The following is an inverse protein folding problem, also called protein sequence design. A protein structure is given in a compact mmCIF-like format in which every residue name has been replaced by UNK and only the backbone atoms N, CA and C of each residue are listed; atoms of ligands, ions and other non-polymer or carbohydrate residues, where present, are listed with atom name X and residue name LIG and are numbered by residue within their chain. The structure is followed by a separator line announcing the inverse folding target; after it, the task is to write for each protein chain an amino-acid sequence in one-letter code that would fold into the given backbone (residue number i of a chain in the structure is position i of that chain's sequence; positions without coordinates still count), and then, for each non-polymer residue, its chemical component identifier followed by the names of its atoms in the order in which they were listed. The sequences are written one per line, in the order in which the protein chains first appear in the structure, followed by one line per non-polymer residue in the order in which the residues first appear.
data_IF_578593669029
#
_entry.id   IF_578593669029
#
_cell.length_a   1.000
_cell.length_b   1.000
_cell.length_c   1.000
_cell.angle_alpha   90.00
_cell.angle_beta   90.00
_cell.angle_gamma   90.00
#
_symmetry.space_group_name_H-M   'P 1'
#
loop_
_entity.id
_entity.type
_entity.pdbx_description
1 polymer ?
#
# COMPACT_ATOMS: atom_id res chain seq x y z
N UNK A 1 14.26 2.29 -7.33
CA UNK A 1 15.11 2.77 -8.73
C UNK A 1 13.77 2.40 -9.76
N UNK A 2 13.74 3.07 -11.18
CA UNK A 2 13.11 2.90 -11.77
C UNK A 2 13.68 1.17 -12.46
N UNK A 3 13.04 0.85 -13.44
CA UNK A 3 13.40 -0.73 -14.23
C UNK A 3 14.46 -0.65 -15.38
N UNK A 4 15.06 0.41 -15.78
CA UNK A 4 16.36 0.95 -16.13
C UNK A 4 17.45 0.73 -16.04
N UNK A 5 16.96 1.66 -14.69
CA UNK A 5 18.56 1.39 -13.42
C UNK A 5 19.10 0.18 -13.12
N UNK A 6 17.78 -0.92 -12.68
CA UNK A 6 17.50 -2.00 -12.12
C UNK A 6 18.36 -2.98 -13.43
N UNK A 7 17.49 -2.92 -14.74
CA UNK A 7 18.44 -3.25 -15.70
C UNK A 7 20.14 -3.14 -16.30
N UNK A 8 20.88 -2.23 -16.12
CA UNK A 8 21.61 -1.48 -16.04
C UNK A 8 22.31 -2.44 -15.08
N UNK A 9 22.16 -2.68 -13.83
CA UNK A 9 22.72 -3.84 -12.73
C UNK A 9 22.79 -4.79 -13.11
N UNK A 10 22.18 -5.49 -13.45
CA UNK A 10 21.67 -6.79 -14.60
C UNK A 10 22.43 -6.75 -15.48
N UNK A 11 22.84 -6.03 -16.34
CA UNK A 11 23.76 -6.20 -17.25
C UNK A 11 25.54 -5.88 -17.09
N UNK A 12 25.38 -5.29 -15.77
CA UNK A 12 26.63 -5.11 -15.90
C UNK A 12 27.38 -6.37 -14.87
N UNK A 13 26.24 -7.24 -14.78
CA UNK A 13 26.80 -8.51 -14.07
C UNK A 13 26.61 -8.44 -12.77
N UNK A 14 26.35 -7.37 -12.00
CA UNK A 14 26.37 -7.17 -10.83
C UNK A 14 24.78 -7.69 -9.81
N UNK A 15 23.98 -8.37 -10.72
CA UNK A 15 22.81 -8.64 -10.15
C UNK A 15 22.65 -10.32 -10.57
N UNK A 16 23.28 -11.37 -10.08
CA UNK A 16 22.45 -12.64 -10.84
C UNK A 16 21.61 -13.45 -10.71
N UNK A 17 20.50 -13.91 -11.06
CA UNK A 17 19.28 -14.09 -10.95
C UNK A 17 19.48 -15.53 -10.07
N UNK A 18 20.28 -15.96 -9.64
CA UNK A 18 21.04 -16.89 -8.40
C UNK A 18 21.13 -16.34 -7.01
N UNK A 19 21.46 -15.12 -7.31
CA UNK A 19 22.52 -14.02 -6.08
C UNK A 19 21.98 -14.04 -4.62
N UNK A 20 20.42 -14.18 -4.90
CA UNK A 20 19.43 -14.88 -3.80
C UNK A 20 19.22 -16.00 -2.82
N UNK A 21 20.23 -16.72 -3.04
CA UNK A 21 20.42 -18.18 -2.73
C UNK A 21 19.18 -18.59 -1.45
N UNK A 22 19.34 -18.26 -0.52
CA UNK A 22 18.40 -18.97 0.63
C UNK A 22 17.79 -17.59 1.51
N UNK A 23 18.40 -16.33 1.03
CA UNK A 23 17.40 -14.91 1.68
C UNK A 23 16.97 -14.00 0.48
N UNK A 24 15.63 -13.87 0.33
CA UNK A 24 14.91 -12.84 -0.42
C UNK A 24 15.80 -11.48 -0.87
N UNK A 25 16.92 -11.09 -0.34
CA UNK A 25 17.81 -10.12 -0.53
C UNK A 25 18.99 -9.95 -0.50
N UNK A 26 19.82 -9.26 -1.16
CA UNK A 26 21.47 -9.11 -1.38
C UNK A 26 21.66 -7.98 -1.42
N UNK A 27 23.04 -7.29 -0.67
CA UNK A 27 23.70 -6.27 -0.33
C UNK A 27 24.77 -6.47 -2.25
N UNK A 28 24.82 -5.12 -2.94
CA UNK A 28 25.08 -5.16 -3.90
C UNK A 28 26.26 -3.69 -3.55
N UNK A 29 27.24 -4.22 -4.49
CA UNK A 29 28.15 -2.23 -5.03
C UNK A 29 28.28 -2.53 -6.15
N UNK A 30 28.24 -0.68 -6.41
CA UNK A 30 27.94 -0.53 -8.05
C UNK A 30 28.91 0.76 -7.85
N UNK A 31 29.64 0.90 -9.01
CA UNK A 31 30.92 2.01 -9.05
C UNK A 31 29.82 3.31 -9.58
N UNK A 32 28.98 2.91 -10.05
CA UNK A 32 27.75 4.24 -10.47
C UNK A 32 27.25 4.41 -9.34
N UNK A 33 27.46 4.10 -8.00
CA UNK A 33 27.34 4.46 -6.39
C UNK A 33 28.04 3.74 -5.28
N UNK A 34 29.10 4.95 -5.62
CA UNK A 34 30.23 4.52 -4.60
C UNK A 34 30.17 4.56 -3.20
N UNK A 35 29.22 4.96 -2.96
CA UNK A 35 29.03 6.19 -1.66
C UNK A 35 28.08 5.57 -0.82
N UNK A 36 27.40 5.19 -1.63
CA UNK A 36 25.78 4.24 -1.25
C UNK A 36 25.97 2.50 -1.21
N UNK A 37 25.25 2.17 -0.33
CA UNK A 37 24.59 1.07 -0.30
C UNK A 37 23.69 0.37 -1.24
N UNK A 38 23.63 -0.58 -2.16
CA UNK A 38 22.43 -1.24 -2.66
C UNK A 38 21.95 -2.34 -2.27
N UNK A 39 20.45 -2.60 -1.75
CA UNK A 39 19.97 -3.95 -1.32
C UNK A 39 18.86 -4.29 -2.19
N UNK A 40 19.42 -4.98 -2.76
CA UNK A 40 18.69 -5.95 -3.78
C UNK A 40 17.67 -6.76 -3.49
N UNK A 41 16.29 -6.82 -3.84
CA UNK A 41 15.29 -7.76 -2.69
C UNK A 41 14.32 -8.20 -3.89
N UNK A 42 14.19 -9.81 -4.08
CA UNK A 42 13.20 -10.23 -4.73
C UNK A 42 11.96 -10.53 -4.31
N UNK A 43 10.75 -10.28 -4.53
CA UNK A 43 9.68 -10.54 -3.70
C UNK A 43 8.55 -11.60 -4.83
N UNK A 44 8.81 -13.40 -4.59
CA UNK A 44 8.33 -14.29 -4.98
C UNK A 44 6.76 -14.16 -5.61
N UNK A 45 5.99 -13.61 -4.42
CA UNK A 45 4.55 -13.58 -4.63
C UNK A 45 4.41 -12.29 -5.67
N UNK A 46 4.88 -11.29 -5.55
CA UNK A 46 4.97 -9.99 -6.27
C UNK A 46 5.48 -10.41 -7.79
N UNK A 47 6.51 -11.28 -8.10
CA UNK A 47 7.18 -11.75 -8.92
C UNK A 47 6.42 -12.57 -10.07
N UNK A 48 5.12 -13.59 -9.17
CA UNK A 48 4.25 -14.51 -9.96
C UNK A 48 2.82 -13.52 -10.29
N UNK A 49 2.56 -12.42 -9.40
CA UNK A 49 1.87 -11.51 -9.79
C UNK A 49 1.69 -11.05 -10.83
N UNK A 50 3.22 -10.32 -11.37
CA UNK A 50 3.09 -9.49 -12.25
C UNK A 50 3.52 -10.12 -13.72
N UNK A 51 4.20 -11.40 -13.49
CA UNK A 51 3.95 -12.69 -14.18
C UNK A 51 2.59 -12.81 -14.92
N UNK A 52 1.43 -13.16 -14.17
CA UNK A 52 0.39 -13.22 -14.59
C UNK A 52 -0.37 -12.05 -15.42
N UNK A 53 0.22 -10.62 -14.22
CA UNK A 53 -0.58 -9.60 -15.01
C UNK A 53 -0.31 -9.33 -16.52
N UNK A 54 0.80 -9.28 -16.87
CA UNK A 54 2.09 -9.46 -17.94
C UNK A 54 1.47 -10.53 -19.13
N UNK A 55 0.79 -11.74 -18.79
CA UNK A 55 0.61 -12.24 -19.51
C UNK A 55 -0.93 -11.93 -20.32
N UNK A 56 -2.17 -11.67 -19.09
CA UNK A 56 -3.13 -11.01 -19.04
C UNK A 56 -3.04 -9.60 -20.08
N UNK A 57 -2.25 -8.98 -20.37
CA UNK A 57 -1.74 -7.90 -20.71
C UNK A 57 -1.85 -7.87 -22.14
N UNK A 58 -0.92 -9.01 -22.03
CA UNK A 58 -0.53 -9.81 -23.25
C UNK A 58 -1.56 -10.14 -24.33
N UNK A 59 -2.57 -11.11 -23.46
CA UNK A 59 -3.38 -11.36 -24.01
C UNK A 59 -4.81 -10.57 -24.79
N UNK A 60 -5.32 -9.51 -23.65
CA UNK A 60 -5.75 -8.62 -24.30
C UNK A 60 -5.52 -7.53 -25.16
N UNK A 61 -3.92 -7.55 -25.43
CA UNK A 61 -3.47 -6.62 -26.80
C UNK A 61 -3.84 -7.42 -27.77
N UNK A 62 -3.33 -8.99 -27.57
CA UNK A 62 -3.38 -9.41 -28.41
C UNK A 62 -5.00 -9.54 -29.45
N UNK A 63 -5.98 -9.95 -28.27
CA UNK A 63 -7.55 -10.11 -28.70
C UNK A 63 -7.71 -8.80 -29.88
N UNK A 64 -7.20 -7.60 -29.32
CA UNK A 64 -7.56 -6.02 -29.87
C UNK A 64 -6.71 -5.86 -31.25
N UNK A 65 -5.37 -6.66 -31.36
CA UNK A 65 -4.51 -6.40 -32.30
C UNK A 65 -5.27 -7.69 -33.40
N UNK A 66 -5.55 -8.34 -33.18
CA UNK A 66 -6.43 -9.39 -33.68
C UNK A 66 -7.94 -8.84 -34.37
N UNK A 67 -8.35 -8.07 -33.90
CA UNK A 67 -9.41 -7.38 -34.08
C UNK A 67 -8.89 -6.30 -35.34
N UNK A 68 -7.88 -5.88 -35.19
CA UNK A 68 -7.25 -4.47 -36.76
C UNK A 68 -6.72 -6.05 -37.52
N UNK A 69 -6.26 -6.91 -37.35
CA UNK A 69 -6.11 -7.93 -38.32
C UNK A 69 -7.19 -8.15 -39.38
N UNK A 70 -8.51 -8.69 -38.29
CA UNK A 70 -9.29 -9.48 -38.89
C UNK A 70 -10.32 -8.07 -39.82
N UNK A 71 -10.19 -6.50 -39.53
CA UNK A 71 -10.71 -5.72 -39.94
C UNK A 71 -9.78 -5.27 -41.19
N UNK A 72 -8.27 -5.48 -41.63
CA UNK A 72 -7.76 -5.53 -43.25
C UNK A 72 -8.21 -7.16 -43.65
N UNK A 73 -8.77 -7.98 -43.09
CA UNK A 73 -8.78 -9.10 -43.97
C UNK A 73 -10.45 -9.12 -44.51
N UNK A 74 -10.91 -7.89 -45.19
CA UNK A 74 -12.32 -7.71 -44.78
C UNK A 74 -13.39 -8.12 -46.20
N UNK A 75 -13.77 -8.78 -46.32
CA UNK A 75 -14.34 -9.10 -47.98
C UNK A 75 -15.25 -7.70 -48.73
N UNK A 76 -16.14 -7.02 -47.62
CA UNK A 76 -16.50 -6.21 -47.65
C UNK A 76 -15.52 -4.61 -46.96
N UNK A 77 -15.13 -3.44 -47.60
CA UNK A 77 -14.56 -2.46 -46.98
C UNK A 77 -13.45 -2.53 -45.96
N UNK A 78 -12.92 -3.22 -46.30
CA UNK A 78 -11.54 -3.69 -45.25
C UNK A 78 -10.67 -2.31 -45.00
N UNK A 79 -10.07 -2.98 -43.90
CA UNK A 79 -9.26 -1.46 -43.36
C UNK A 79 -8.06 -1.09 -44.26
N UNK A 80 -8.06 -0.14 -44.99
CA UNK A 80 -6.85 0.07 -45.92
C UNK A 80 -5.84 0.96 -45.23
N UNK A 81 -4.50 1.32 -46.04
CA UNK A 81 -3.88 2.63 -45.50
C UNK A 81 -3.09 2.25 -44.80
N UNK A 82 -1.53 2.66 -44.33
CA UNK A 82 -0.55 2.46 -43.45
C UNK A 82 -1.29 3.19 -42.49
N UNK A 83 -1.91 4.79 -42.67
CA UNK A 83 -1.99 5.41 -41.41
C UNK A 83 -3.03 5.37 -40.99
N UNK A 84 -4.63 4.46 -41.30
CA UNK A 84 -5.48 4.66 -40.39
C UNK A 84 -5.19 2.71 -39.91
N UNK A 85 -4.65 2.00 -40.70
CA UNK A 85 -4.19 0.93 -39.80
C UNK A 85 -3.63 1.33 -38.28
N UNK A 86 -2.52 1.97 -39.00
CA UNK A 86 -1.07 2.69 -37.73
C UNK A 86 -1.92 3.60 -36.46
N UNK A 87 -3.17 4.12 -36.84
CA UNK A 87 -3.96 4.67 -35.84
C UNK A 87 -4.48 4.09 -34.43
N UNK A 88 -5.24 3.11 -35.64
CA UNK A 88 -5.60 1.88 -34.95
C UNK A 88 -4.80 1.30 -33.83
N UNK A 89 -3.90 0.28 -34.52
CA UNK A 89 -2.44 -0.28 -34.04
C UNK A 89 -2.07 0.99 -32.58
N UNK A 90 -1.85 2.16 -32.80
CA UNK A 90 -1.52 2.87 -31.72
C UNK A 90 -2.51 3.16 -30.62
N UNK A 91 -3.65 3.27 -31.17
CA UNK A 91 -4.98 3.14 -29.94
C UNK A 91 -4.86 2.31 -29.20
N UNK A 92 -5.00 0.55 -29.53
CA UNK A 92 -4.52 -0.61 -29.04
C UNK A 92 -3.38 -0.42 -27.99
N UNK A 93 -2.35 -0.18 -28.44
CA UNK A 93 -0.56 -0.18 -27.77
C UNK A 93 -0.83 1.06 -26.64
N UNK A 94 -1.20 1.86 -26.71
CA UNK A 94 -1.02 2.89 -26.14
C UNK A 94 -2.27 2.61 -24.70
N UNK A 95 -3.43 1.78 -24.96
CA UNK A 95 -4.40 1.25 -23.95
C UNK A 95 -4.40 0.70 -22.70
N UNK A 96 -3.08 -0.61 -23.41
CA UNK A 96 -2.54 -1.62 -22.71
C UNK A 96 -1.02 -1.51 -22.41
N UNK A 97 0.23 -0.48 -22.96
CA UNK A 97 1.31 0.16 -22.73
C UNK A 97 2.02 -1.35 -23.15
N UNK A 98 1.52 -2.25 -23.94
CA UNK A 98 2.43 -3.51 -23.43
C UNK A 98 3.20 -3.09 -25.41
N UNK A 99 3.62 -1.94 -25.94
CA UNK A 99 4.39 -1.71 -27.01
C UNK A 99 5.69 -2.82 -27.15
N UNK A 100 6.48 -2.34 -26.36
CA UNK A 100 7.97 -3.45 -26.06
C UNK A 100 7.44 -4.71 -26.36
N UNK A 101 6.83 -5.43 -26.57
CA UNK A 101 6.60 -6.79 -26.08
C UNK A 101 5.58 -7.63 -27.58
N UNK A 102 5.72 -6.30 -28.76
CA UNK A 102 5.13 -6.95 -29.80
C UNK A 102 6.28 -6.25 -31.11
N UNK A 103 6.19 -7.26 -31.91
CA UNK A 103 6.31 -6.59 -33.45
C UNK A 103 5.48 -6.46 -34.34
N UNK A 104 5.00 -5.71 -35.27
CA UNK A 104 4.36 -5.46 -36.38
C UNK A 104 5.17 -4.93 -37.46
N UNK A 105 4.29 -5.07 -38.69
CA UNK A 105 4.72 -5.31 -40.10
C UNK A 105 3.11 -4.54 -40.50
N UNK A 106 3.10 -3.02 -41.21
CA UNK A 106 2.15 -2.36 -41.52
C UNK A 106 1.94 -2.30 -43.09
N UNK A 107 1.21 -3.00 -44.02
CA UNK A 107 1.92 -2.43 -45.22
C UNK A 107 0.52 -1.45 -45.63
N UNK A 108 0.09 -1.24 -47.10
CA UNK A 108 -1.09 -0.91 -47.38
C UNK A 108 -2.21 -1.54 -47.28
N UNK A 109 -2.30 -2.95 -46.92
CA UNK A 109 -3.69 -3.40 -47.10
C UNK A 109 -3.38 -4.75 -46.20
N UNK A 110 -2.01 -4.87 -45.57
CA UNK A 110 -1.95 -5.93 -45.10
C UNK A 110 -1.48 -5.41 -43.58
N UNK A 111 -1.60 -6.54 -42.46
CA UNK A 111 -1.14 -6.22 -41.09
C UNK A 111 -0.59 -7.67 -40.32
N UNK A 112 0.38 -7.15 -39.80
CA UNK A 112 0.64 -8.16 -39.10
C UNK A 112 1.63 -8.09 -37.74
N UNK A 113 1.44 -9.07 -36.85
CA UNK A 113 2.21 -8.96 -35.60
C UNK A 113 2.97 -10.37 -35.07
N UNK A 114 3.56 -10.05 -34.44
CA UNK A 114 4.26 -11.24 -33.29
C UNK A 114 4.56 -10.69 -32.05
N UNK A 115 4.52 -11.72 -30.92
CA UNK A 115 5.23 -11.20 -29.69
C UNK A 115 6.30 -11.48 -29.73
N UNK A 116 7.63 -10.48 -29.19
CA UNK A 116 8.51 -10.22 -28.89
C UNK A 116 9.17 -11.19 -27.62
N UNK A 117 9.18 -12.48 -28.06
CA UNK A 117 9.75 -13.14 -26.86
C UNK A 117 11.08 -12.77 -25.96
N UNK A 118 12.11 -12.28 -26.73
CA UNK A 118 13.32 -11.67 -26.15
C UNK A 118 12.78 -10.53 -24.93
N UNK A 119 12.03 -9.51 -25.15
CA UNK A 119 11.59 -8.73 -24.65
C UNK A 119 11.05 -9.01 -23.48
N UNK A 120 9.47 -9.97 -23.68
CA UNK A 120 9.17 -10.68 -22.34
C UNK A 120 10.15 -11.13 -21.68
N UNK A 121 11.09 -11.94 -21.95
CA UNK A 121 12.01 -12.53 -21.32
C UNK A 121 12.76 -11.78 -20.29
N UNK A 122 13.49 -10.76 -20.99
CA UNK A 122 13.86 -9.62 -20.21
C UNK A 122 13.18 -9.05 -19.19
N UNK A 123 12.21 -8.87 -19.39
CA UNK A 123 11.25 -7.98 -18.33
C UNK A 123 10.52 -9.26 -17.13
N UNK A 124 10.15 -10.36 -17.46
CA UNK A 124 9.97 -11.34 -16.53
C UNK A 124 11.33 -11.60 -15.91
N UNK A 125 12.11 -11.79 -16.23
CA UNK A 125 14.12 -11.48 -15.34
C UNK A 125 13.42 -10.48 -14.03
N UNK A 126 12.68 -9.72 -14.40
CA UNK A 126 12.99 -8.35 -13.37
C UNK A 126 11.71 -8.48 -12.39
N UNK A 127 11.17 -9.38 -12.41
CA UNK A 127 9.49 -9.27 -12.37
C UNK A 127 9.63 -9.74 -10.40
N UNK A 128 9.11 -8.74 -9.63
CA UNK A 128 9.29 -9.21 -8.47
C UNK A 128 10.48 -8.28 -7.47
N UNK A 129 11.54 -7.89 -8.61
CA UNK A 129 12.47 -7.17 -7.86
C UNK A 129 12.80 -5.87 -7.85
N UNK A 130 13.29 -5.12 -7.00
CA UNK A 130 12.95 -3.81 -6.82
C UNK A 130 14.78 -3.99 -5.64
N UNK A 131 15.45 -2.49 -6.19
CA UNK A 131 16.93 -1.88 -5.20
C UNK A 131 16.48 -0.79 -4.75
N UNK A 132 16.85 -0.66 -3.25
CA UNK A 132 16.84 0.23 -2.23
C UNK A 132 18.61 0.60 -2.16
N UNK A 133 18.22 2.23 -2.63
CA UNK A 133 19.43 2.83 -2.17
C UNK A 133 19.89 3.29 -0.74
N UNK A 134 20.80 3.31 0.02
CA UNK A 134 20.76 4.06 1.58
C UNK A 134 22.67 4.55 1.34
N UNK A 135 22.10 5.34 1.90
CA UNK A 135 23.65 6.45 2.61
C UNK A 135 23.88 5.78 3.95
N UNK A 136 23.03 5.30 4.44
CA UNK A 136 22.85 4.39 6.25
C UNK A 136 23.95 3.20 5.95
N UNK A 137 25.40 3.72 6.98
CA UNK A 137 25.75 2.48 7.18
C UNK A 137 25.72 1.28 7.77
N UNK A 138 26.46 0.75 7.46
CA UNK A 138 25.88 -1.18 7.52
C UNK A 138 26.26 -0.90 9.56
N UNK A 139 26.79 -0.61 10.14
CA UNK A 139 27.45 0.22 11.64
C UNK A 139 25.80 0.40 12.10
N UNK A 140 24.89 0.92 11.12
CA UNK A 140 23.44 1.54 11.93
C UNK A 140 22.74 0.80 11.46
N UNK A 141 22.51 0.58 10.58
CA UNK A 141 21.21 -0.50 10.14
C UNK A 141 21.80 -1.80 8.77
N UNK A 142 21.81 -3.03 9.52
CA UNK A 142 21.92 -4.19 8.27
C UNK A 142 21.24 -3.63 7.10
N UNK A 143 21.46 -4.59 6.69
CA UNK A 143 20.93 -4.80 5.33
C UNK A 143 19.07 -5.62 5.55
N UNK A 144 18.68 -5.84 6.52
CA UNK A 144 17.31 -6.27 7.08
C UNK A 144 16.21 -5.22 7.13
N UNK A 145 17.17 -4.55 8.24
CA UNK A 145 16.29 -3.61 8.83
C UNK A 145 16.24 -2.27 8.17
N UNK A 146 17.17 -2.04 6.88
CA UNK A 146 16.84 -0.77 6.15
C UNK A 146 15.73 -1.34 5.26
N UNK A 147 15.53 -3.14 4.66
CA UNK A 147 14.30 -3.09 3.78
C UNK A 147 13.45 -2.62 4.90
N UNK A 148 13.21 -3.22 5.75
CA UNK A 148 11.97 -2.74 7.46
C UNK A 148 11.68 -1.94 7.16
N UNK A 149 12.62 -0.52 7.35
CA UNK A 149 12.53 0.57 7.34
C UNK A 149 11.75 1.66 6.15
N UNK A 150 12.05 0.96 5.08
CA UNK A 150 11.68 1.63 3.67
C UNK A 150 10.11 0.90 3.52
N UNK A 151 10.22 -0.33 4.08
CA UNK A 151 8.59 -0.63 3.69
C UNK A 151 7.94 -0.07 5.17
N UNK A 152 7.77 0.39 6.22
CA UNK A 152 7.46 1.04 7.16
C UNK A 152 7.01 2.30 6.63
N UNK A 153 7.36 3.00 5.38
CA UNK A 153 7.10 4.12 4.84
C UNK A 153 5.59 4.20 4.47
N UNK A 154 4.84 2.78 4.43
CA UNK A 154 3.58 2.40 4.13
C UNK A 154 2.52 2.98 5.07
N UNK A 155 3.30 3.39 6.30
CA UNK A 155 2.74 3.98 7.81
C UNK A 155 2.30 5.29 7.50
N UNK A 156 3.18 6.03 6.74
CA UNK A 156 3.05 7.26 6.29
C UNK A 156 2.12 7.67 5.45
N UNK A 157 1.69 6.61 4.66
CA UNK A 157 0.91 6.56 2.85
C UNK A 157 -0.50 6.39 4.01
N UNK A 158 -0.45 5.53 5.14
CA UNK A 158 -1.25 5.11 5.63
C UNK A 158 -2.00 6.75 6.41
N UNK A 159 -0.68 7.57 7.23
CA UNK A 159 -1.05 8.66 8.21
C UNK A 159 -2.10 9.33 7.24
N UNK A 160 -1.49 9.48 5.63
CA UNK A 160 -1.92 10.63 4.73
C UNK A 160 -3.10 10.30 4.11
N UNK A 161 -3.78 9.12 4.38
CA UNK A 161 -4.84 8.33 4.04
C UNK A 161 -6.12 8.90 5.04
N UNK A 162 -5.38 8.59 6.42
CA UNK A 162 -6.14 8.85 6.87
C UNK A 162 -6.85 10.20 8.06
N UNK A 163 -5.95 10.58 7.52
CA UNK A 163 -5.81 12.23 7.42
C UNK A 163 -6.70 12.97 6.61
N UNK A 164 -7.23 12.50 5.23
CA UNK A 164 -7.39 13.10 3.91
C UNK A 164 -9.04 12.69 4.46
N UNK A 165 -9.00 11.39 4.71
CA UNK A 165 -10.55 10.73 4.33
C UNK A 165 -10.98 9.66 5.35
N UNK A 166 -10.82 9.37 6.00
CA UNK A 166 -11.34 8.56 7.10
C UNK A 166 -11.73 9.40 8.65
N UNK A 167 -10.77 9.65 9.12
CA UNK A 167 -10.84 10.15 10.71
C UNK A 167 -11.20 11.62 11.16
N UNK A 168 -9.88 12.30 10.07
CA UNK A 168 -9.41 13.50 10.48
C UNK A 168 -10.14 15.10 9.48
N UNK A 169 -10.84 14.65 8.16
CA UNK A 169 -11.15 15.00 7.26
C UNK A 169 -10.52 16.18 6.83
N UNK A 170 -9.23 16.18 6.38
CA UNK A 170 -8.45 17.47 5.76
C UNK A 170 -9.16 18.13 4.68
N UNK A 171 -10.15 17.53 4.10
CA UNK A 171 -11.11 18.38 3.10
C UNK A 171 -12.63 18.88 3.12
N UNK A 172 -13.64 19.44 3.22
CA UNK A 172 -12.50 20.84 3.20
C UNK A 172 -14.07 21.76 4.14
N UNK A 173 -12.89 22.63 5.30
CA UNK A 173 -13.23 23.78 5.59
C UNK A 173 -12.66 25.09 4.56
N UNK A 174 -13.60 26.13 3.93
CA UNK A 174 -13.20 26.48 3.10
C UNK A 174 -12.38 27.67 3.30
N UNK A 175 -10.91 27.66 3.79
CA UNK A 175 -10.14 28.32 4.03
C UNK A 175 -10.05 28.91 3.00
N UNK A 176 -9.83 30.66 2.58
CA UNK A 176 -9.62 31.89 2.09
C UNK A 176 -7.81 32.41 2.28
N UNK A 177 -7.34 32.10 3.37
CA UNK A 177 -6.03 33.17 3.90
C UNK A 177 -5.28 31.73 4.22
N UNK A 178 -3.73 32.11 3.57
CA UNK A 178 -2.49 31.57 3.53
C UNK A 178 -2.55 31.12 5.27
N UNK A 179 -2.39 31.86 6.36
CA UNK A 179 -2.40 31.34 7.44
C UNK A 179 -3.40 30.13 7.83
N UNK A 180 -4.43 30.32 7.76
CA UNK A 180 -5.74 29.77 8.07
C UNK A 180 -5.65 28.06 7.79
N UNK A 181 -4.83 28.17 6.43
CA UNK A 181 -4.94 26.61 5.65
C UNK A 181 -4.21 26.03 6.42
N UNK A 182 -2.48 26.94 6.90
CA UNK A 182 -1.04 26.20 7.45
C UNK A 182 -1.73 25.87 8.61
N UNK A 183 -2.87 26.88 9.61
CA UNK A 183 -3.26 26.40 10.98
C UNK A 183 -4.06 25.09 10.87
N UNK A 184 -5.12 25.18 9.82
CA UNK A 184 -5.68 23.64 9.79
C UNK A 184 -5.20 22.63 9.62
N UNK A 185 -4.01 22.52 8.54
CA UNK A 185 -2.79 21.23 8.30
C UNK A 185 -2.57 20.81 9.37
N UNK A 186 -1.80 22.15 10.46
CA UNK A 186 -1.03 21.65 11.76
C UNK A 186 -1.76 20.97 12.21
N UNK A 187 -3.30 21.50 12.61
CA UNK A 187 -4.30 20.48 13.98
C UNK A 187 -4.66 19.67 13.51
N UNK A 188 -4.69 18.85 12.22
CA UNK A 188 -5.10 17.70 11.37
C UNK A 188 -3.73 16.77 11.57
N UNK A 189 -2.50 17.45 11.59
CA UNK A 189 -1.42 16.89 11.94
C UNK A 189 -1.05 16.57 13.25
N UNK A 190 -1.49 17.38 14.45
CA UNK A 190 -1.37 16.80 15.56
C UNK A 190 -2.98 16.17 15.98
N UNK A 191 -3.81 15.98 15.59
CA UNK A 191 -4.58 15.17 16.45
C UNK A 191 -4.84 13.60 15.76
N UNK A 192 -4.10 13.95 14.20
CA UNK A 192 -3.73 12.81 14.09
C UNK A 192 -2.39 12.29 14.54
N UNK A 193 -1.42 12.42 15.26
CA UNK A 193 0.09 12.04 16.44
C UNK A 193 -1.19 11.93 17.89
N UNK A 194 -1.74 11.87 18.13
CA UNK A 194 -2.82 11.76 19.26
C UNK A 194 -3.58 10.94 18.81
N UNK A 195 -4.40 10.34 17.86
CA UNK A 195 -5.14 9.14 17.00
C UNK A 195 -4.11 7.72 17.06
N UNK A 196 -2.96 8.16 16.57
CA UNK A 196 -1.86 7.28 16.29
C UNK A 196 -1.20 6.67 17.49
N UNK A 197 -1.27 7.21 18.75
CA UNK A 197 -1.04 7.09 20.18
C UNK A 197 -2.09 5.99 20.69
N UNK A 198 -2.92 6.85 20.70
CA UNK A 198 -4.64 5.90 21.03
C UNK A 198 -4.93 4.49 20.29
N UNK A 199 -4.59 4.67 19.25
CA UNK A 199 -4.36 3.49 18.39
C UNK A 199 -3.75 2.37 18.90
N UNK A 200 -2.74 2.95 19.57
CA UNK A 200 -1.61 1.32 19.66
C UNK A 200 -1.90 1.25 21.36
N UNK A 201 -2.15 2.33 22.34
CA UNK A 201 -2.28 1.84 23.51
C UNK A 201 -4.04 1.33 23.73
N UNK A 202 -4.69 1.15 22.17
CA UNK A 202 -6.39 0.91 22.63
C UNK A 202 -6.03 -0.56 21.17
N UNK A 203 -5.20 -1.08 21.09
CA UNK A 203 -5.06 -2.02 20.10
C UNK A 203 -5.45 -3.34 20.60
N UNK A 204 -5.41 -3.80 21.88
CA UNK A 204 -6.19 -5.05 22.28
C UNK A 204 -7.68 -5.13 22.20
N UNK A 205 -8.41 -3.71 22.16
CA UNK A 205 -9.96 -4.20 21.94
C UNK A 205 -10.58 -3.52 20.68
N UNK A 206 -9.59 -3.04 19.31
CA UNK A 206 -9.12 -2.35 18.26
C UNK A 206 -9.41 -3.63 17.08
N UNK A 207 -9.59 -3.85 16.02
CA UNK A 207 -9.37 -4.49 15.08
C UNK A 207 -7.78 -4.19 14.58
N UNK A 208 -7.20 -4.00 15.46
CA UNK A 208 -5.49 -3.73 15.04
C UNK A 208 -4.44 -5.27 15.87
N UNK A 209 -3.77 -5.15 15.12
CA UNK A 209 -2.46 -5.68 16.03
C UNK A 209 -2.00 -5.26 17.17
N UNK A 210 -1.92 -6.59 17.97
CA UNK A 210 -1.78 -6.35 19.38
C UNK A 210 -0.54 -7.08 20.01
N UNK A 211 -0.25 -8.16 18.99
CA UNK A 211 1.33 -8.80 19.18
C UNK A 211 1.71 -8.46 18.09
N UNK A 212 2.83 -7.47 18.00
CA UNK A 212 3.72 -6.87 16.39
C UNK A 212 4.98 -7.88 16.87
N UNK A 213 5.53 -8.46 17.93
CA UNK A 213 6.86 -9.33 18.23
C UNK A 213 6.53 -11.10 18.05
N UNK A 214 4.96 -11.49 18.16
CA UNK A 214 4.44 -12.72 17.03
C UNK A 214 4.49 -12.71 15.69
N UNK A 215 3.65 -11.43 15.04
CA UNK A 215 3.49 -10.71 13.87
C UNK A 215 4.98 -10.96 13.45
N UNK A 216 6.16 -10.33 13.63
CA UNK A 216 7.36 -10.51 13.36
C UNK A 216 8.25 -11.81 13.65
N UNK A 217 7.87 -12.74 14.43
CA UNK A 217 8.18 -13.88 14.08
C UNK A 217 7.86 -14.61 13.11
N UNK A 218 6.14 -14.79 13.34
CA UNK A 218 6.04 -15.50 12.25
C UNK A 218 6.25 -14.91 10.40
N UNK A 219 7.24 -14.18 10.58
CA UNK A 219 7.69 -13.53 9.07
C UNK A 219 9.25 -13.91 8.89
N UNK A 220 9.04 -14.86 7.65
CA UNK A 220 10.07 -15.77 7.44
C UNK A 220 11.05 -14.66 6.95
N UNK A 221 10.58 -13.36 6.23
CA UNK A 221 11.36 -12.69 5.26
C UNK A 221 11.04 -11.32 5.33
N UNK A 222 11.96 -9.99 5.68
CA UNK A 222 11.53 -9.00 5.54
C UNK A 222 11.46 -8.48 3.96
N UNK A 223 11.85 -8.82 3.11
CA UNK A 223 10.82 -8.99 1.56
C UNK A 223 9.46 -9.26 1.65
N UNK A 224 9.04 -9.91 2.38
CA UNK A 224 7.74 -10.92 2.25
C UNK A 224 6.54 -9.90 2.65
N UNK A 225 5.28 -10.16 2.73
CA UNK A 225 4.03 -9.54 3.22
C UNK A 225 4.04 -9.55 4.60
N UNK A 226 3.94 -8.33 5.65
CA UNK A 226 3.62 -8.58 6.83
C UNK A 226 2.62 -9.71 6.93
N UNK A 227 2.67 -10.21 8.18
CA UNK A 227 2.01 -11.64 9.08
C UNK A 227 0.85 -10.49 9.60
N UNK A 228 -0.20 -11.35 10.32
CA UNK A 228 -0.89 -10.72 11.34
C UNK A 228 -0.46 -11.62 12.56
N UNK A 229 -0.70 -11.83 13.37
CA UNK A 229 -0.37 -12.38 14.99
C UNK A 229 -1.74 -12.91 14.92
N UNK A 230 -1.36 -14.40 15.87
CA UNK A 230 -2.28 -15.27 16.28
C UNK A 230 -3.59 -14.12 16.95
N UNK A 231 -3.16 -13.59 17.75
CA UNK A 231 -4.38 -12.90 18.45
C UNK A 231 -5.21 -12.26 17.55
N UNK A 232 -4.19 -11.43 16.65
CA UNK A 232 -4.96 -9.86 16.01
C UNK A 232 -6.14 -10.89 14.83
N UNK A 233 -5.46 -12.29 14.11
CA UNK A 233 -6.79 -13.04 13.48
C UNK A 233 -7.63 -14.09 14.27
N UNK A 234 -7.20 -13.88 15.35
CA UNK A 234 -8.70 -14.48 16.05
C UNK A 234 -9.58 -13.36 16.67
N UNK A 235 -9.08 -12.34 17.20
CA UNK A 235 -9.74 -10.57 17.02
C UNK A 235 -11.10 -10.54 15.68
N UNK A 236 -10.36 -10.97 14.59
CA UNK A 236 -10.85 -9.91 13.37
C UNK A 236 -12.12 -11.49 13.19
N UNK A 237 -11.75 -12.57 13.89
CA UNK A 237 -12.59 -13.67 13.12
C UNK A 237 -13.42 -14.31 14.38
N UNK A 238 -13.46 -13.80 15.44
CA UNK A 238 -14.58 -13.69 16.42
C UNK A 238 -15.39 -11.78 16.94
N UNK A 239 -14.89 -11.14 16.32
CA UNK A 239 -14.89 -9.91 16.71
C UNK A 239 -15.45 -9.89 17.71
N UNK A 240 -15.28 -10.22 18.53
CA UNK A 240 -14.81 -9.98 20.48
C UNK A 240 -13.35 -10.21 21.14
N UNK A 241 -13.17 -9.56 22.24
CA UNK A 241 -12.09 -9.38 23.27
C UNK A 241 -11.95 -10.64 23.28
N UNK A 242 -11.05 -10.88 24.72
CA UNK A 242 -11.01 -12.45 24.87
C UNK A 242 -12.06 -12.47 26.33
N UNK A 243 -12.14 -11.07 26.37
CA UNK A 243 -13.56 -10.70 27.39
C UNK A 243 -14.78 -10.63 27.10
N UNK A 244 -15.29 -11.25 26.21
CA UNK A 244 -16.20 -11.44 25.78
C UNK A 244 -17.12 -10.11 24.82
N UNK A 245 -16.44 -9.05 25.35
CA UNK A 245 -16.82 -7.60 24.93
C UNK A 245 -16.71 -7.37 22.83
N UNK A 246 -17.60 -6.44 22.51
CA UNK A 246 -17.74 -6.60 20.74
C UNK A 246 -15.95 -5.99 20.42
N UNK A 247 -15.08 -6.08 19.90
CA UNK A 247 -14.66 -5.58 18.82
C UNK A 247 -14.68 -4.24 18.53
N UNK A 248 -13.86 -3.06 18.70
CA UNK A 248 -14.20 -1.93 17.75
C UNK A 248 -13.66 -1.44 16.38
N UNK A 249 -14.03 -0.78 15.68
CA UNK A 249 -12.96 0.40 14.84
C UNK A 249 -12.87 1.57 15.44
N UNK A 250 -11.58 2.18 15.73
CA UNK A 250 -11.10 3.38 15.95
C UNK A 250 -12.42 4.28 16.10
N UNK A 251 -12.94 4.76 15.00
CA UNK A 251 -14.20 5.83 15.19
C UNK A 251 -15.72 4.82 15.72
N UNK A 252 -15.71 3.60 15.67
CA UNK A 252 -16.97 2.90 16.32
C UNK A 252 -16.89 3.26 17.80
N UNK A 253 -15.60 2.76 18.42
CA UNK A 253 -15.22 3.47 19.63
C UNK A 253 -15.23 4.62 19.96
N UNK A 254 -14.54 5.62 19.86
CA UNK A 254 -15.33 6.75 20.05
C UNK A 254 -16.49 7.05 19.67
N UNK A 255 -17.21 6.83 19.21
CA UNK A 255 -18.59 7.22 19.06
C UNK A 255 -19.50 6.38 20.04
N UNK A 256 -18.64 5.11 21.20
CA UNK A 256 -19.15 4.54 21.51
C UNK A 256 -18.88 5.39 23.34
N UNK A 257 -17.33 5.92 23.77
CA UNK A 257 -17.07 6.44 24.40
C UNK A 257 -17.75 8.25 24.51
N UNK A 258 -18.05 8.72 22.87
CA UNK A 258 -18.76 10.30 23.02
C UNK A 258 -20.53 9.55 23.82
N UNK A 259 -20.66 8.95 24.15
CA UNK A 259 -22.00 8.34 24.97
C UNK A 259 -22.06 8.75 26.79
N UNK A 260 -20.56 8.51 26.77
CA UNK A 260 -20.54 9.30 28.24
C UNK A 260 -20.94 11.05 28.19
N UNK A 261 -22.12 11.30 29.13
CA UNK A 261 -22.25 12.71 29.62
C UNK A 261 -21.84 13.25 30.90
N UNK A 262 -21.99 14.55 31.13
CA UNK A 262 -21.97 15.13 32.45
C UNK A 262 -23.45 15.64 31.55
N UNK A 263 -24.41 15.09 33.07
CA UNK A 263 -25.26 15.76 33.88
C UNK A 263 -25.92 16.69 35.03
N UNK A 264 -26.26 18.24 34.10
CA UNK A 264 -26.77 18.20 35.39
C UNK A 264 -28.20 18.72 35.60
N UNK A 265 -28.05 18.58 36.70
CA UNK A 265 -29.59 17.52 37.68
C UNK A 265 -30.18 18.53 38.61
N UNK A 266 -31.05 19.18 38.44
CA UNK A 266 -32.07 19.81 39.21
C UNK A 266 -32.82 18.97 39.86
N UNK A 267 -33.15 18.92 41.15
CA UNK A 267 -34.09 17.86 42.29
C UNK A 267 -35.13 18.97 42.06
N UNK A 268 -36.39 17.87 42.15
CA UNK A 268 -36.92 18.37 42.40
C UNK A 268 -38.07 19.63 44.14
N UNK A 269 -36.98 19.09 45.41
CA UNK A 269 -36.72 19.68 46.13
C UNK A 269 -35.98 21.13 45.70
N UNK A 270 -36.79 21.98 45.78
CA UNK A 270 -36.04 23.78 45.90
C UNK A 270 -35.04 24.08 46.96
N UNK A 271 -34.84 23.38 48.11
CA UNK A 271 -33.78 23.02 48.95
C UNK A 271 -32.38 22.47 48.43
N UNK A 272 -32.13 21.64 47.79
CA UNK A 272 -31.26 21.15 46.79
C UNK A 272 -30.53 21.69 46.03
N UNK A 273 -29.26 22.23 45.51
CA UNK A 273 -29.21 22.76 44.68
C UNK A 273 -28.92 21.68 43.31
N UNK A 274 -28.73 22.41 42.24
CA UNK A 274 -28.46 21.49 41.15
C UNK A 274 -26.81 20.96 41.30
N UNK A 275 -26.56 19.60 40.96
CA UNK A 275 -25.47 19.17 40.96
C UNK A 275 -24.62 18.55 39.61
N UNK A 276 -23.56 18.44 39.28
CA UNK A 276 -23.11 17.56 38.16
C UNK A 276 -22.99 15.78 38.46
N UNK A 277 -23.37 15.23 37.43
CA UNK A 277 -23.07 13.99 37.53
C UNK A 277 -22.72 13.25 35.86
N UNK A 278 -21.71 12.96 36.25
CA UNK A 278 -21.42 11.99 34.76
C UNK A 278 -21.81 10.55 34.94
N UNK A 279 -22.60 10.18 33.72
CA UNK A 279 -22.73 8.84 33.91
C UNK A 279 -21.86 7.49 33.67
N UNK A 280 -22.39 6.16 34.33
CA UNK A 280 -21.17 5.28 34.75
C UNK A 280 -20.94 4.72 33.15
N UNK A 281 -19.05 4.66 33.11
CA UNK A 281 -18.81 3.91 32.05
C UNK A 281 -19.47 2.32 31.94
N UNK A 282 -19.68 2.09 30.31
CA UNK A 282 -20.09 0.78 30.04
C UNK A 282 -18.31 -0.21 30.49
N UNK A 283 -18.83 -1.14 30.70
CA UNK A 283 -17.33 -2.26 30.66
C UNK A 283 -16.39 -1.97 29.44
N UNK A 284 -16.57 -2.02 28.16
CA UNK A 284 -15.53 -1.17 27.67
C UNK A 284 -15.12 0.20 27.35
N UNK A 285 -16.02 0.90 27.75
CA UNK A 285 -15.30 1.91 28.35
C UNK A 285 -14.58 2.25 29.12
N UNK A 286 -14.62 1.60 30.25
CA UNK A 286 -13.63 1.18 31.37
C UNK A 286 -12.33 1.40 31.35
N UNK A 287 -12.33 0.03 29.81
CA UNK A 287 -11.51 -0.89 29.62
C UNK A 287 -10.88 0.13 29.04
N UNK A 288 -11.34 0.98 27.73
CA UNK A 288 -10.70 1.85 26.86
C UNK A 288 -9.72 3.00 27.75
N UNK A 289 -10.41 3.59 28.72
CA UNK A 289 -9.79 4.55 29.99
C UNK A 289 -8.58 3.80 30.75
N UNK A 290 -8.87 2.65 31.18
CA UNK A 290 -8.08 2.26 31.70
C UNK A 290 -6.34 2.14 30.50
N UNK A 291 -6.75 1.69 29.63
CA UNK A 291 -5.51 1.65 28.65
C UNK A 291 -5.18 2.71 27.93
N UNK A 292 -5.83 4.07 28.21
CA UNK A 292 -5.28 5.07 27.57
C UNK A 292 -4.52 6.05 29.36
N UNK A 293 -5.26 5.44 30.48
CA UNK A 293 -4.58 5.93 31.54
C UNK A 293 -4.81 7.41 31.98
N UNK A 294 -6.36 6.97 31.42
CA UNK A 294 -7.28 8.37 31.76
C UNK A 294 -8.22 7.80 32.79
N UNK A 295 -8.71 9.19 34.09
CA UNK A 295 -9.42 8.61 34.85
C UNK A 295 -10.80 9.53 34.56
N UNK A 296 -11.87 8.70 34.51
CA UNK A 296 -13.19 9.20 34.46
C UNK A 296 -14.09 9.57 35.87
#
# INVERSE_FOLDING_TARGET
LKSVHIQALFETGCLGLDAFGATDWVELKSEAYPDERLIACRNPQLAAYRSQQREALLCATEEELNGVLKATQRQCKPLQGQDKIGVRVGRVINRFKMAKHFQWTIGKESFSYQRNHDSITREARLDGLYVLRTSVPSTTFDAPRVVQTYKSLSHVESAFRCMKAFDLNVRPIFHRLTPRVKAHVFLCMLAYYVEWHMRQALAPILFSEDNPSQAEALRTSVVQRAQRSDSAKQKAGRRQTPSGEPIHSFRSLLADLATLTQNTIQPTNQEVPSFEKTTLPTPIQQVAFDLLNVSV
#
